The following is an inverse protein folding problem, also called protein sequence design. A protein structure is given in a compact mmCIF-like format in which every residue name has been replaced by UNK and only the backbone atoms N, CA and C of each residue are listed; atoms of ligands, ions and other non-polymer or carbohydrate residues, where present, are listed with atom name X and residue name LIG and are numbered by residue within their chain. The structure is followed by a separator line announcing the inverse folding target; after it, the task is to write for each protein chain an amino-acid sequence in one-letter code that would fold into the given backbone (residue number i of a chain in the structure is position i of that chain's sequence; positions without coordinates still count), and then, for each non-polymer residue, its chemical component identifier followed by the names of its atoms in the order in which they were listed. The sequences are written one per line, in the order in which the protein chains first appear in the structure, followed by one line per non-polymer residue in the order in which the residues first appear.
data_IF_040498468818
#
_entry.id   IF_040498468818
#
_cell.length_a   1.000
_cell.length_b   1.000
_cell.length_c   1.000
_cell.angle_alpha   90.00
_cell.angle_beta   90.00
_cell.angle_gamma   90.00
#
_symmetry.space_group_name_H-M   'P 1'
#
loop_
_entity.id
_entity.type
_entity.pdbx_description
1 polymer ?
#
# COMPACT_ATOMS: atom_id res chain seq x y z
N UNK A 1 27.12 -24.48 -8.69
CA UNK A 1 26.36 -23.90 -9.87
C UNK A 1 26.71 -22.01 -9.67
N UNK A 2 27.34 -21.75 -10.97
CA UNK A 2 28.02 -20.69 -10.69
C UNK A 2 28.30 -19.99 -12.29
N UNK A 3 26.93 -18.66 -12.59
CA UNK A 3 27.11 -18.48 -13.75
C UNK A 3 27.59 -17.00 -13.69
N UNK A 4 28.65 -16.74 -13.85
CA UNK A 4 29.91 -15.61 -14.57
C UNK A 4 29.54 -15.14 -15.96
N UNK A 5 28.95 -14.36 -16.33
CA UNK A 5 28.66 -13.50 -17.66
C UNK A 5 29.53 -12.61 -17.73
N UNK A 6 31.15 -12.82 -18.73
CA UNK A 6 31.87 -11.88 -18.89
C UNK A 6 31.36 -11.94 -20.29
N UNK A 7 31.15 -10.47 -20.82
CA UNK A 7 31.39 -9.90 -22.17
C UNK A 7 32.08 -8.45 -21.91
N UNK A 8 33.58 -8.64 -22.37
CA UNK A 8 34.43 -7.37 -22.82
C UNK A 8 34.52 -8.03 -24.21
N UNK A 9 34.63 -7.30 -25.18
CA UNK A 9 34.79 -6.41 -26.58
C UNK A 9 34.49 -7.39 -27.49
N UNK A 10 33.46 -6.29 -28.44
CA UNK A 10 34.37 -6.71 -29.65
C UNK A 10 33.20 -5.68 -30.47
N UNK A 11 33.81 -4.91 -30.80
CA UNK A 11 33.72 -3.59 -32.43
C UNK A 11 34.04 -1.60 -31.56
N UNK A 12 34.77 -1.93 -31.44
CA UNK A 12 35.65 -0.80 -32.35
C UNK A 12 35.52 -0.80 -33.73
N UNK A 13 34.85 0.04 -34.31
CA UNK A 13 35.19 0.80 -35.88
C UNK A 13 33.54 1.10 -36.02
N UNK A 14 33.24 2.38 -35.83
CA UNK A 14 32.60 3.36 -36.20
C UNK A 14 32.67 5.51 -35.91
N UNK A 15 33.87 5.12 -36.74
CA UNK A 15 34.02 7.05 -36.55
C UNK A 15 32.42 7.83 -38.03
N UNK A 16 32.07 8.43 -36.89
CA UNK A 16 31.60 9.72 -37.83
C UNK A 16 32.48 10.77 -38.12
N UNK A 17 32.24 11.11 -39.44
CA UNK A 17 32.24 12.17 -40.10
C UNK A 17 32.32 13.21 -39.35
N UNK A 18 33.24 14.44 -39.23
CA UNK A 18 32.51 15.69 -38.40
C UNK A 18 31.88 16.06 -40.06
N UNK A 19 30.58 16.45 -38.70
CA UNK A 19 29.75 17.53 -39.58
C UNK A 19 30.23 18.34 -39.97
N UNK A 20 30.21 19.51 -41.08
CA UNK A 20 30.44 20.66 -41.51
C UNK A 20 29.52 22.01 -40.00
N UNK A 21 30.23 22.93 -39.97
CA UNK A 21 30.27 23.79 -39.51
C UNK A 21 29.38 24.86 -39.98
N UNK A 22 27.99 24.40 -40.29
CA UNK A 22 26.56 25.43 -40.96
C UNK A 22 26.31 25.24 -39.33
N UNK A 23 25.62 27.48 -39.66
CA UNK A 23 25.02 27.57 -38.66
C UNK A 23 23.73 27.30 -38.07
N UNK A 24 23.71 26.01 -37.39
CA UNK A 24 22.60 25.95 -37.54
C UNK A 24 22.40 24.79 -35.54
N UNK A 25 23.29 25.22 -35.24
CA UNK A 25 23.73 24.55 -33.83
C UNK A 25 22.80 25.00 -32.53
N UNK A 26 22.83 26.45 -32.76
CA UNK A 26 21.89 27.28 -31.45
C UNK A 26 20.45 26.79 -31.39
N UNK A 27 19.87 26.42 -32.39
CA UNK A 27 18.39 25.36 -31.88
C UNK A 27 18.15 24.20 -31.45
N UNK A 28 19.21 23.25 -32.22
CA UNK A 28 19.08 21.84 -32.03
C UNK A 28 19.56 21.63 -30.33
N UNK A 29 20.90 22.52 -29.50
CA UNK A 29 21.41 22.43 -28.37
C UNK A 29 20.40 23.11 -27.43
N UNK A 30 19.44 24.24 -27.60
CA UNK A 30 18.41 24.79 -27.30
C UNK A 30 17.31 23.46 -27.00
N UNK A 31 16.68 23.25 -28.08
CA UNK A 31 16.20 22.20 -27.79
C UNK A 31 16.02 20.83 -27.24
N UNK A 32 17.58 20.51 -27.91
CA UNK A 32 17.91 19.07 -26.15
C UNK A 32 17.81 19.08 -24.90
N UNK A 33 18.47 20.46 -24.55
CA UNK A 33 18.22 20.85 -23.32
C UNK A 33 16.90 21.07 -22.68
N UNK A 34 16.12 21.64 -23.88
CA UNK A 34 14.55 21.90 -23.17
C UNK A 34 13.91 20.29 -22.86
N UNK A 35 14.15 19.88 -24.07
CA UNK A 35 13.63 17.95 -24.08
C UNK A 35 14.19 17.45 -22.68
N UNK A 36 15.38 17.50 -22.26
CA UNK A 36 16.29 17.12 -21.04
C UNK A 36 15.54 18.07 -19.82
N UNK A 37 15.34 18.92 -19.61
CA UNK A 37 14.37 19.37 -18.91
C UNK A 37 13.31 19.28 -18.49
N UNK A 38 12.43 19.24 -18.92
CA UNK A 38 11.32 18.93 -19.51
C UNK A 38 10.97 17.27 -19.24
N UNK A 39 12.02 16.42 -19.03
CA UNK A 39 11.94 14.80 -19.25
C UNK A 39 12.20 14.75 -17.60
N UNK A 40 13.42 15.90 -16.98
CA UNK A 40 13.73 15.34 -15.51
C UNK A 40 12.84 16.08 -15.04
N UNK A 41 11.84 17.60 -15.65
CA UNK A 41 10.95 17.92 -14.01
C UNK A 41 9.49 17.43 -14.19
N UNK A 42 9.40 16.29 -15.54
CA UNK A 42 8.34 14.93 -15.21
C UNK A 42 8.08 13.89 -14.64
N UNK A 43 9.71 13.69 -14.83
CA UNK A 43 10.54 12.52 -13.88
C UNK A 43 10.10 12.52 -12.01
N UNK A 44 10.60 13.67 -12.05
CA UNK A 44 10.54 14.34 -10.50
C UNK A 44 9.00 14.47 -10.39
N UNK A 45 8.40 15.06 -11.26
CA UNK A 45 7.21 15.43 -10.35
C UNK A 45 6.15 14.24 -10.74
N UNK A 46 6.71 13.18 -11.45
CA UNK A 46 5.76 11.67 -11.25
C UNK A 46 6.70 10.86 -10.21
N UNK A 47 7.71 11.02 -9.25
CA UNK A 47 8.23 10.74 -8.50
C UNK A 47 7.59 11.18 -7.09
N UNK A 48 7.55 12.27 -6.97
CA UNK A 48 7.13 13.16 -6.11
C UNK A 48 5.51 13.03 -5.80
N UNK A 49 4.56 12.91 -7.21
CA UNK A 49 3.30 12.11 -6.82
C UNK A 49 2.65 10.94 -6.48
N UNK A 50 4.09 10.27 -6.77
CA UNK A 50 4.33 8.85 -6.26
C UNK A 50 4.22 8.43 -4.79
N UNK A 51 4.87 9.45 -4.28
CA UNK A 51 5.90 9.27 -3.02
C UNK A 51 4.47 10.28 -2.13
N UNK A 52 3.52 10.94 -2.80
CA UNK A 52 2.39 11.52 -1.94
C UNK A 52 1.55 10.99 -1.87
N UNK A 53 1.39 9.74 -2.92
CA UNK A 53 0.09 8.38 -2.47
C UNK A 53 0.66 7.68 -1.48
N UNK A 54 1.91 7.32 -1.59
CA UNK A 54 2.26 6.39 -0.30
C UNK A 54 2.14 6.81 0.95
N UNK A 55 2.59 8.21 0.94
CA UNK A 55 2.43 8.60 2.21
C UNK A 55 0.70 8.31 2.98
N UNK A 56 -0.28 8.94 2.23
CA UNK A 56 -1.51 9.45 1.97
C UNK A 56 -1.64 7.48 2.48
N UNK A 57 -1.09 6.66 1.60
CA UNK A 57 -1.68 5.66 1.97
C UNK A 57 -1.52 4.83 2.75
N UNK A 58 0.04 5.15 3.46
CA UNK A 58 0.23 4.35 5.06
C UNK A 58 -0.77 5.33 6.17
N UNK A 59 -1.12 6.50 5.44
CA UNK A 59 -1.98 7.36 7.03
C UNK A 59 -3.06 6.84 6.77
N UNK A 60 -3.97 6.74 5.88
CA UNK A 60 -5.22 5.94 5.53
C UNK A 60 -5.15 4.24 6.27
N UNK A 61 -3.67 3.49 6.33
CA UNK A 61 -3.98 1.83 7.31
C UNK A 61 -3.52 2.17 8.46
N UNK A 62 -2.78 3.54 8.35
CA UNK A 62 -2.48 4.25 10.15
C UNK A 62 -3.96 4.46 11.10
N UNK A 63 -4.80 4.98 10.18
CA UNK A 63 -6.53 5.45 10.32
C UNK A 63 -7.00 3.92 10.86
N UNK A 64 -7.31 2.93 9.58
CA UNK A 64 -7.76 1.63 9.49
C UNK A 64 -7.05 1.25 10.65
N UNK A 65 -5.90 1.37 11.43
CA UNK A 65 -5.45 0.25 12.63
C UNK A 65 -6.10 1.23 13.88
N UNK A 66 -5.87 2.31 14.06
CA UNK A 66 -6.59 3.18 14.84
C UNK A 66 -7.93 3.11 15.47
N UNK A 67 -9.03 3.32 14.12
CA UNK A 67 -9.89 2.51 14.32
C UNK A 67 -10.77 1.12 15.01
N UNK A 68 -9.46 0.44 14.05
CA UNK A 68 -9.80 -1.36 14.64
C UNK A 68 -9.19 -1.13 16.11
N UNK A 69 -8.18 -0.96 16.75
CA UNK A 69 -7.98 -0.69 17.73
C UNK A 69 -8.95 -0.24 19.19
N UNK A 70 -9.01 1.36 18.31
CA UNK A 70 -10.34 1.65 19.50
C UNK A 70 -11.58 0.66 19.50
N UNK A 71 -12.04 0.55 18.43
CA UNK A 71 -13.31 -0.66 18.25
C UNK A 71 -12.95 -1.93 19.37
N UNK A 72 -11.90 -2.28 19.58
CA UNK A 72 -11.87 -3.29 20.67
C UNK A 72 -11.47 -2.59 21.79
N UNK A 73 -11.31 -1.39 22.27
CA UNK A 73 -11.34 -0.87 23.33
C UNK A 73 -12.89 -0.27 23.44
N UNK A 74 -13.56 -0.24 22.88
CA UNK A 74 -15.26 0.37 22.92
C UNK A 74 -16.01 -1.02 23.46
N UNK A 75 -15.77 -2.20 22.67
CA UNK A 75 -16.32 -3.73 22.90
C UNK A 75 -15.89 -3.97 24.16
N UNK A 76 -14.73 -3.87 25.36
CA UNK A 76 -14.52 -3.96 25.87
C UNK A 76 -15.42 -3.24 27.27
N UNK A 77 -15.77 -2.03 26.81
CA UNK A 77 -16.56 -1.31 27.73
C UNK A 77 -17.94 -1.35 27.24
N UNK A 78 -18.79 -2.55 26.53
CA UNK A 78 -19.57 -2.94 26.60
C UNK A 78 -20.73 -1.87 25.54
N UNK A 79 -19.99 -0.81 24.61
CA UNK A 79 -20.16 0.09 23.59
C UNK A 79 -20.29 -0.69 22.72
N UNK A 80 -21.59 -1.35 22.40
CA UNK A 80 -21.99 -2.44 20.91
C UNK A 80 -22.17 -1.93 19.78
N UNK A 81 -23.03 -0.14 19.88
CA UNK A 81 -23.36 0.64 18.98
C UNK A 81 -21.83 1.09 18.61
N UNK A 82 -20.69 1.62 19.06
CA UNK A 82 -20.13 2.38 18.99
C UNK A 82 -18.99 1.55 18.39
N UNK A 83 -18.76 0.15 19.00
CA UNK A 83 -17.98 -0.34 18.36
C UNK A 83 -18.32 -0.93 16.82
N UNK A 84 -19.71 -0.85 16.51
CA UNK A 84 -20.17 -0.86 15.35
C UNK A 84 -19.88 0.40 14.36
N UNK A 85 -20.12 1.57 14.55
CA UNK A 85 -19.94 2.25 13.78
C UNK A 85 -18.19 2.46 13.54
N UNK A 86 -17.09 2.09 14.43
CA UNK A 86 -15.99 1.80 14.34
C UNK A 86 -15.43 1.19 13.09
N UNK A 87 -16.24 0.10 12.72
CA UNK A 87 -15.74 -1.11 12.22
C UNK A 87 -16.50 -0.79 10.88
N UNK A 88 -17.30 -0.22 10.80
CA UNK A 88 -18.23 0.43 9.79
C UNK A 88 -17.23 1.65 9.15
N UNK A 89 -16.83 2.52 9.68
CA UNK A 89 -15.94 3.52 9.25
C UNK A 89 -14.44 2.80 8.73
N UNK A 90 -13.92 2.64 9.44
CA UNK A 90 -12.99 1.24 9.14
C UNK A 90 -12.94 0.74 7.49
N UNK A 91 -14.13 0.25 7.73
CA UNK A 91 -14.77 -1.01 6.90
C UNK A 91 -14.58 -0.09 4.92
N UNK A 92 -15.29 1.44 5.31
CA UNK A 92 -15.64 2.25 4.13
C UNK A 92 -14.51 3.10 3.88
N UNK A 93 -13.24 2.81 4.87
CA UNK A 93 -11.98 3.19 4.24
C UNK A 93 -11.26 1.99 3.37
N UNK A 94 -11.25 0.78 4.26
CA UNK A 94 -10.55 -0.15 3.15
C UNK A 94 -11.32 0.09 1.83
N UNK A 95 -13.12 0.23 1.50
CA UNK A 95 -13.75 -0.21 0.61
C UNK A 95 -13.28 1.02 -0.71
N UNK A 96 -13.00 2.11 0.18
CA UNK A 96 -12.90 3.70 -1.00
C UNK A 96 -11.32 3.23 -1.36
N UNK A 97 -10.44 2.69 -0.41
CA UNK A 97 -9.06 2.91 -1.17
C UNK A 97 -8.13 1.67 -2.20
N UNK A 98 -9.20 0.68 -2.07
CA UNK A 98 -9.00 -0.30 -3.18
C UNK A 98 -9.51 -0.01 -4.27
N UNK A 99 -10.32 1.07 -4.75
CA UNK A 99 -10.46 1.64 -5.96
C UNK A 99 -9.36 2.56 -6.47
N UNK A 100 -8.76 3.30 -5.48
CA UNK A 100 -8.12 4.59 -5.44
C UNK A 100 -6.36 3.95 -5.97
N UNK A 101 -6.85 2.37 -4.98
CA UNK A 101 -5.72 2.32 -5.71
C UNK A 101 -5.66 1.69 -6.85
N UNK A 102 -6.42 1.03 -7.36
CA UNK A 102 -6.50 0.57 -8.95
C UNK A 102 -6.90 1.37 -9.86
N UNK A 103 -7.04 3.14 -9.59
CA UNK A 103 -7.21 3.99 -10.34
C UNK A 103 -5.37 4.53 -10.67
N UNK A 104 -4.43 4.55 -9.01
CA UNK A 104 -2.96 4.71 -8.97
C UNK A 104 -2.57 3.72 -10.06
N UNK A 105 -2.86 2.56 -10.12
CA UNK A 105 -1.87 1.57 -11.03
C UNK A 105 -2.45 1.60 -12.56
N UNK A 106 -3.43 2.68 -12.51
CA UNK A 106 -3.60 2.81 -13.91
C UNK A 106 -3.21 3.97 -14.59
N UNK A 107 -3.20 4.93 -13.58
CA UNK A 107 -2.39 6.15 -13.75
C UNK A 107 -1.22 6.34 -13.78
N UNK A 108 -0.46 5.89 -12.79
CA UNK A 108 1.06 5.82 -12.42
C UNK A 108 1.75 4.93 -12.86
N UNK A 109 1.08 3.72 -13.13
CA UNK A 109 1.56 2.61 -13.93
C UNK A 109 2.27 1.66 -12.77
N UNK A 110 3.02 0.49 -12.96
CA UNK A 110 3.65 -0.26 -11.83
C UNK A 110 4.99 0.05 -11.72
N UNK A 111 5.18 0.34 -10.25
CA UNK A 111 6.26 0.61 -9.73
C UNK A 111 7.31 -0.16 -10.73
N UNK A 112 8.81 -0.22 -10.90
CA UNK A 112 9.71 -0.87 -11.35
C UNK A 112 10.39 -1.25 -10.25
N UNK A 113 10.00 -2.61 -9.92
CA UNK A 113 10.76 -3.72 -8.73
C UNK A 113 12.25 -3.82 -9.16
N UNK A 114 12.53 -3.46 -10.51
CA UNK A 114 14.05 -4.38 -10.90
C UNK A 114 14.95 -3.85 -10.42
N UNK A 115 15.08 -2.11 -9.89
CA UNK A 115 15.84 -1.09 -8.89
C UNK A 115 15.74 -1.63 -7.08
N UNK A 116 14.67 -2.11 -7.08
CA UNK A 116 14.92 -2.40 -5.36
C UNK A 116 16.19 -3.40 -5.17
N UNK A 117 16.33 -3.41 -3.86
CA UNK A 117 17.38 -4.32 -3.42
C UNK A 117 16.57 -5.71 -3.25
N UNK A 118 17.02 -6.73 -3.07
CA UNK A 118 16.25 -8.16 -2.53
C UNK A 118 15.52 -7.79 -1.24
N UNK A 119 16.11 -7.26 -0.45
CA UNK A 119 15.91 -7.19 0.92
C UNK A 119 14.78 -6.29 1.14
N UNK A 120 14.75 -5.20 0.05
CA UNK A 120 13.44 -4.38 0.16
C UNK A 120 11.98 -5.05 -0.58
N UNK A 121 12.58 -6.07 -1.29
CA UNK A 121 11.45 -6.57 -2.69
C UNK A 121 10.81 -7.68 -1.18
N UNK A 122 11.71 -8.47 -0.12
CA UNK A 122 11.19 -9.49 1.01
C UNK A 122 10.17 -8.33 1.81
N UNK A 123 10.85 -7.75 2.32
CA UNK A 123 9.82 -6.52 3.11
C UNK A 123 8.46 -6.15 2.42
N UNK A 124 8.97 -6.26 1.09
CA UNK A 124 7.16 -5.83 0.46
C UNK A 124 6.60 -7.02 0.35
N UNK A 125 6.80 -8.08 0.05
CA UNK A 125 6.52 -9.71 -0.12
C UNK A 125 5.72 -9.70 1.37
N UNK A 126 6.64 -9.45 2.40
CA UNK A 126 5.77 -9.63 4.06
C UNK A 126 4.47 -8.51 3.69
N UNK A 127 4.71 -7.47 3.64
CA UNK A 127 3.76 -6.51 3.31
C UNK A 127 2.57 -7.07 3.01
N UNK A 128 2.29 -7.38 1.79
CA UNK A 128 1.29 -8.00 0.69
C UNK A 128 0.72 -8.97 1.82
N UNK A 129 1.58 -9.81 2.27
CA UNK A 129 1.48 -10.75 2.85
C UNK A 129 0.29 -10.58 4.03
N UNK A 130 0.55 -9.78 4.69
CA UNK A 130 0.03 -9.29 6.36
C UNK A 130 -1.02 -8.45 5.57
N UNK A 131 -1.32 -7.67 4.67
CA UNK A 131 -2.52 -6.86 4.37
C UNK A 131 -3.59 -8.07 3.64
N UNK A 132 -2.92 -8.86 3.21
CA UNK A 132 -4.11 -10.31 2.61
C UNK A 132 -4.65 -10.80 3.58
N UNK A 133 -3.83 -10.76 4.76
CA UNK A 133 -4.29 -11.68 6.29
C UNK A 133 -5.26 -10.58 6.63
N UNK A 134 -5.03 -9.82 7.13
CA UNK A 134 -5.69 -8.30 7.55
C UNK A 134 -7.28 -8.28 6.62
N UNK A 135 -6.90 -7.93 5.18
CA UNK A 135 -8.51 -8.22 4.60
C UNK A 135 -8.89 -9.31 5.15
N UNK A 136 -8.39 -10.79 4.97
CA UNK A 136 -9.30 -11.80 5.13
C UNK A 136 -10.30 -11.99 6.19
N UNK A 137 -9.45 -11.89 7.36
CA UNK A 137 -9.72 -11.82 8.70
C UNK A 137 -10.81 -11.33 9.24
N UNK A 138 -10.14 -9.36 8.45
CA UNK A 138 -11.42 -8.29 8.46
C UNK A 138 -12.31 -9.02 7.88
N UNK A 139 -12.20 -9.37 6.64
CA UNK A 139 -14.01 -9.53 5.48
C UNK A 139 -14.64 -11.27 6.94
N UNK A 140 -13.76 -12.01 7.25
CA UNK A 140 -14.57 -12.97 8.00
C UNK A 140 -14.59 -12.75 9.26
N UNK A 141 -14.60 -11.54 9.79
CA UNK A 141 -14.61 -10.38 10.91
C UNK A 141 -16.42 -10.07 11.05
N UNK A 142 -16.10 -9.39 9.96
CA UNK A 142 -17.22 -8.45 9.43
C UNK A 142 -18.32 -9.76 8.70
N UNK A 143 -18.20 -10.88 8.33
CA UNK A 143 -19.09 -11.87 8.32
C UNK A 143 -19.43 -12.31 9.21
N UNK A 144 -19.14 -12.90 10.31
CA UNK A 144 -19.36 -13.38 11.24
C UNK A 144 -20.19 -12.27 12.38
N UNK A 145 -19.46 -11.21 11.66
CA UNK A 145 -20.28 -9.67 13.08
C UNK A 145 -21.86 -9.80 12.19
N UNK A 146 -22.25 -9.64 10.93
CA UNK A 146 -23.04 -9.32 10.31
C UNK A 146 -24.20 -10.65 10.87
N UNK A 147 -23.90 -11.82 10.78
CA UNK A 147 -24.83 -12.79 11.28
C UNK A 147 -24.80 -12.80 12.76
N UNK A 148 -24.32 -12.00 13.34
CA UNK A 148 -24.29 -11.49 15.15
C UNK A 148 -25.24 -10.27 15.42
N UNK A 149 -25.48 -9.70 14.68
CA UNK A 149 -26.00 -8.35 14.11
C UNK A 149 -27.61 -8.86 14.36
N UNK A 150 -28.33 -9.73 14.37
CA UNK A 150 -29.86 -10.56 14.33
C UNK A 150 -30.01 -11.03 16.02
N UNK A 151 -29.09 -11.38 16.53
CA UNK A 151 -28.87 -11.71 17.79
C UNK A 151 -29.39 -10.87 19.55
N UNK A 152 -29.35 -11.49 20.52
CA UNK A 152 -29.79 -10.34 21.36
C UNK A 152 -28.61 -9.90 22.29
N UNK A 153 -27.36 -10.99 21.87
CA UNK A 153 -25.54 -10.23 22.08
C UNK A 153 -25.42 -8.85 21.28
N UNK A 154 -26.22 -8.15 20.15
CA UNK A 154 -26.33 -7.44 19.52
C UNK A 154 -26.87 -6.08 19.68
N UNK A 155 -28.54 -6.56 20.19
CA UNK A 155 -29.61 -5.81 20.60
C UNK A 155 -29.45 -4.97 21.35
N UNK A 156 -29.04 -5.92 22.76
CA UNK A 156 -29.21 -5.98 24.38
C UNK A 156 -30.60 -6.10 24.25
N UNK A 157 -31.62 -6.90 23.51
CA UNK A 157 -32.71 -7.17 23.78
C UNK A 157 -32.94 -8.27 24.09
N UNK A 158 -33.94 -8.62 25.52
CA UNK A 158 -33.58 -10.09 26.04
C UNK A 158 -34.91 -10.64 25.46
N UNK A 159 -36.01 -10.35 24.37
CA UNK A 159 -36.51 -10.85 23.76
C UNK A 159 -35.78 -11.39 22.70
N UNK A 160 -34.71 -11.20 21.97
CA UNK A 160 -33.99 -11.87 21.03
C UNK A 160 -33.11 -12.84 21.08
N UNK A 161 -33.15 -14.08 20.27
CA UNK A 161 -32.22 -15.33 20.63
C UNK A 161 -30.68 -15.11 21.16
N UNK A 162 -30.07 -15.79 22.31
CA UNK A 162 -28.94 -15.48 22.63
C UNK A 162 -28.16 -15.80 21.16
N UNK A 163 -26.79 -15.31 21.21
CA UNK A 163 -25.97 -16.00 19.96
C UNK A 163 -25.27 -16.88 20.38
N UNK A 164 -25.11 -18.05 19.93
CA UNK A 164 -24.30 -19.60 20.06
C UNK A 164 -22.61 -18.76 20.44
N UNK A 165 -22.47 -19.45 21.46
CA UNK A 165 -21.11 -18.88 21.77
C UNK A 165 -19.85 -19.36 20.98
N UNK A 166 -19.85 -20.29 20.47
CA UNK A 166 -18.74 -20.70 19.64
C UNK A 166 -18.74 -19.40 18.56
N UNK A 167 -19.87 -18.69 17.91
CA UNK A 167 -19.66 -17.96 16.70
C UNK A 167 -19.20 -16.96 17.55
N UNK A 168 -19.78 -16.26 18.49
CA UNK A 168 -19.18 -15.14 19.41
C UNK A 168 -17.57 -15.17 19.28
N UNK A 169 -17.14 -16.96 19.98
CA UNK A 169 -15.60 -16.60 20.16
C UNK A 169 -15.18 -16.45 18.49
N UNK A 170 -15.58 -17.02 17.68
CA UNK A 170 -15.38 -17.22 16.49
C UNK A 170 -15.05 -15.78 15.64
N UNK A 171 -15.78 -15.14 15.84
CA UNK A 171 -15.79 -13.28 15.45
C UNK A 171 -14.60 -12.93 16.56
N UNK A 172 -14.59 -13.01 17.74
CA UNK A 172 -13.38 -12.67 18.89
C UNK A 172 -11.95 -12.76 17.80
N UNK A 173 -11.87 -14.07 17.90
CA UNK A 173 -10.77 -14.93 17.38
C UNK A 173 -10.23 -13.95 15.87
N UNK A 174 -11.41 -14.17 15.21
CA UNK A 174 -11.10 -13.20 13.70
C UNK A 174 -11.01 -11.86 13.75
N UNK A 175 -10.82 -11.24 14.53
CA UNK A 175 -10.98 -9.57 14.97
C UNK A 175 -9.76 -9.32 15.37
N UNK A 176 -9.47 -10.31 16.32
CA UNK A 176 -8.01 -10.05 16.99
C UNK A 176 -6.91 -10.46 15.99
N UNK A 177 -7.10 -11.58 15.44
CA UNK A 177 -5.94 -11.86 14.35
C UNK A 177 -6.47 -10.44 12.65
N UNK A 178 -7.06 -10.08 12.52
CA UNK A 178 -7.41 -8.95 11.69
C UNK A 178 -6.56 -7.52 11.81
N UNK A 179 -6.71 -7.21 13.62
CA UNK A 179 -5.82 -6.17 14.28
C UNK A 179 -4.15 -6.81 14.22
N UNK A 180 -3.64 -7.77 14.70
CA UNK A 180 -2.34 -8.14 14.87
C UNK A 180 -1.64 -8.20 13.04
N UNK A 181 -2.72 -8.55 12.42
CA UNK A 181 -1.79 -8.56 10.50
C UNK A 181 -2.15 -6.95 10.54
N UNK A 182 -2.90 -6.37 10.98
CA UNK A 182 -3.15 -4.92 10.51
C UNK A 182 -2.08 -4.30 10.89
N UNK A 183 -1.48 -4.32 12.57
CA UNK A 183 0.06 -3.84 12.91
C UNK A 183 0.93 -4.10 12.24
N UNK A 184 0.95 -5.75 12.08
CA UNK A 184 1.93 -5.88 11.21
C UNK A 184 2.56 -5.45 9.63
N UNK A 185 1.53 -5.07 9.25
CA UNK A 185 0.96 -4.67 8.12
C UNK A 185 1.60 -3.42 7.94
N UNK A 186 1.42 -2.50 8.73
CA UNK A 186 1.98 -0.95 9.12
C UNK A 186 3.18 -0.88 9.48
N UNK A 187 3.48 -1.36 10.42
CA UNK A 187 4.89 -1.85 10.71
C UNK A 187 6.03 -1.66 9.04
N UNK A 188 5.51 -2.81 8.35
CA UNK A 188 6.50 -3.31 6.82
C UNK A 188 6.02 -2.14 6.36
N UNK A 189 4.93 -1.84 6.20
CA UNK A 189 4.45 -0.63 5.43
C UNK A 189 5.30 0.57 6.23
N UNK A 190 5.56 1.04 6.59
CA UNK A 190 6.76 2.38 7.57
C UNK A 190 8.27 1.99 6.63
N UNK A 191 8.68 0.81 7.04
CA UNK A 191 9.62 -0.02 6.08
C UNK A 191 9.91 -0.04 4.97
N UNK A 192 8.86 -0.26 3.54
CA UNK A 192 8.54 -0.25 2.78
C UNK A 192 8.94 1.54 1.63
N UNK A 193 7.94 2.34 3.12
CA UNK A 193 8.39 4.08 2.62
C UNK A 193 9.67 4.42 2.73
N UNK A 194 10.13 4.25 3.71
CA UNK A 194 11.23 4.62 4.37
C UNK A 194 12.60 3.79 3.65
N UNK A 195 12.49 3.06 2.58
CA UNK A 195 13.02 2.48 1.18
C UNK A 195 13.17 3.29 0.03
N UNK A 196 12.06 3.50 -0.13
CA UNK A 196 11.35 5.01 -1.02
C UNK A 196 11.76 6.30 -0.90
N UNK A 197 12.16 6.49 0.35
CA UNK A 197 12.07 7.69 0.33
C UNK A 197 13.75 7.91 0.52
N UNK A 198 14.69 6.41 0.81
CA UNK A 198 16.26 6.94 0.70
C UNK A 198 16.83 7.09 -0.89
N UNK A 199 15.88 6.44 -1.86
CA UNK A 199 15.92 6.38 -2.89
C UNK A 199 15.74 7.44 -3.53
N UNK A 200 14.74 8.33 -2.97
CA UNK A 200 14.24 9.20 -3.83
C UNK A 200 14.91 10.73 -3.25
N UNK A 201 16.84 10.25 -2.33
CA UNK A 201 17.56 11.11 -1.66
C UNK A 201 16.67 11.90 -0.52
N UNK A 202 15.43 11.87 0.16
CA UNK A 202 14.98 12.40 1.04
C UNK A 202 15.47 11.94 2.53
N UNK A 203 16.09 10.93 2.75
CA UNK A 203 16.79 10.98 4.05
C UNK A 203 17.79 9.74 3.89
#
# INVERSE_FOLDING_TARGET
MTWRWSWRAATSLLRPSPPARGIAGEGAATACVRASVSVELCETAAMDSNLLFWTAALSNMGMVVVLAAAGVRMRRRNQISRHRRLMQAGSVLVILFLPSYFAKLHFLGRENMDVWSSGAVWVLRFHEVFVLLMLLFGFLALRRGLALARTGNATLDPSDPPAAPERARGHRLAGWMAVGTAVAGLLTACLVLLGMYQRAGLV
#
